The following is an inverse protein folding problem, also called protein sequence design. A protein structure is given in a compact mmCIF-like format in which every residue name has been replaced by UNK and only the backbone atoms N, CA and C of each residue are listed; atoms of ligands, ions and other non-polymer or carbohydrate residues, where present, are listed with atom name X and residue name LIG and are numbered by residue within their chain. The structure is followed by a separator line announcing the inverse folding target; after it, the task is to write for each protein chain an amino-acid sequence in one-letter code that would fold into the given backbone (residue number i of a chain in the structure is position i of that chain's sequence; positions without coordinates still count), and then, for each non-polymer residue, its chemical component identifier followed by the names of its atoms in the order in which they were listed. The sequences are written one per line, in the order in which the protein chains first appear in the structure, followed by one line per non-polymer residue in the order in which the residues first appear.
data_IF_143886245077
#
_entry.id   IF_143886245077
#
_cell.length_a   1.000
_cell.length_b   1.000
_cell.length_c   1.000
_cell.angle_alpha   90.00
_cell.angle_beta   90.00
_cell.angle_gamma   90.00
#
_symmetry.space_group_name_H-M   'P 1'
#
loop_
_entity.id
_entity.type
_entity.pdbx_description
1 polymer ?
#
# COMPACT_ATOMS: atom_id res chain seq x y z
N UNK A 1 8.77 7.91 -15.79
CA UNK A 1 7.47 7.76 -16.33
C UNK A 1 6.49 7.91 -15.12
N UNK A 2 5.08 8.31 -15.04
CA UNK A 2 4.13 8.00 -14.42
C UNK A 2 3.61 6.83 -14.57
N UNK A 3 2.33 6.29 -13.37
CA UNK A 3 1.88 5.27 -13.41
C UNK A 3 0.81 5.19 -14.19
N UNK A 4 1.12 3.82 -15.64
CA UNK A 4 -0.06 3.92 -16.43
C UNK A 4 -1.44 4.07 -15.71
N UNK A 5 -2.37 4.50 -16.06
CA UNK A 5 -3.73 4.83 -15.66
C UNK A 5 -4.48 4.28 -14.10
N UNK A 6 -3.27 5.55 -13.51
CA UNK A 6 -3.35 5.75 -12.67
C UNK A 6 -4.71 5.80 -11.39
N UNK A 7 -5.89 6.67 -12.47
CA UNK A 7 -6.94 6.22 -12.00
C UNK A 7 -7.94 5.29 -12.18
N UNK A 8 -7.64 4.42 -12.33
CA UNK A 8 -7.72 2.79 -12.38
C UNK A 8 -7.38 1.96 -11.18
N UNK A 9 -6.29 2.82 -10.17
CA UNK A 9 -5.44 2.06 -8.92
C UNK A 9 -6.39 1.71 -8.56
N UNK A 10 -6.45 0.64 -7.63
CA UNK A 10 -6.98 0.15 -6.73
C UNK A 10 -6.27 -0.82 -5.43
N UNK A 11 -6.82 0.27 -4.30
CA UNK A 11 -5.86 -0.22 -2.91
C UNK A 11 -7.03 -1.09 -2.27
N UNK A 12 -6.29 -2.15 -2.17
CA UNK A 12 -6.98 -3.17 -1.10
C UNK A 12 -7.05 -3.14 -0.11
N UNK A 13 -8.39 -2.73 0.93
CA UNK A 13 -8.53 -2.02 2.40
C UNK A 13 -7.68 -3.24 2.88
N UNK A 14 -8.07 -4.55 3.11
CA UNK A 14 -7.75 -5.66 3.92
C UNK A 14 -5.93 -5.59 4.10
N UNK A 15 -5.49 -5.18 2.68
CA UNK A 15 -4.10 -5.40 3.00
C UNK A 15 -3.80 -4.01 3.67
N UNK A 16 -4.53 -2.85 3.78
CA UNK A 16 -3.75 -1.78 4.61
C UNK A 16 -3.86 -2.38 6.37
N UNK A 17 -5.10 -2.32 6.69
CA UNK A 17 -5.60 -3.17 7.85
C UNK A 17 -4.59 -4.40 8.33
N UNK A 18 -4.80 -5.16 7.52
CA UNK A 18 -4.17 -6.59 7.97
C UNK A 18 -2.37 -6.95 7.99
N UNK A 19 -2.45 -5.70 7.13
CA UNK A 19 -0.93 -5.92 6.88
C UNK A 19 0.38 -4.73 6.88
N UNK A 20 -0.28 -3.59 6.22
CA UNK A 20 0.29 -2.49 6.08
C UNK A 20 0.73 -1.41 7.70
N UNK A 21 -0.70 -1.77 7.77
CA UNK A 21 -0.81 -1.16 9.84
C UNK A 21 -0.75 -1.84 10.43
N UNK A 22 -0.49 -3.41 10.63
CA UNK A 22 -0.72 -3.90 11.22
C UNK A 22 0.34 -4.11 12.31
N UNK A 23 0.54 -3.36 13.37
CA UNK A 23 1.79 -3.62 14.38
C UNK A 23 1.73 -5.36 15.01
N UNK A 24 0.74 -6.49 14.81
CA UNK A 24 0.71 -7.28 15.23
C UNK A 24 0.93 -8.65 14.18
N UNK A 25 1.37 -8.07 13.00
CA UNK A 25 1.94 -8.90 12.00
C UNK A 25 2.67 -9.63 12.03
N UNK A 26 2.61 -11.12 12.86
CA UNK A 26 3.56 -12.42 13.51
C UNK A 26 5.31 -12.08 12.32
N UNK A 27 5.21 -11.42 11.25
CA UNK A 27 6.07 -12.40 10.10
C UNK A 27 6.83 -10.33 9.93
N UNK A 28 6.15 -9.37 10.19
CA UNK A 28 6.78 -8.04 9.64
C UNK A 28 6.21 -6.62 10.19
N UNK A 29 6.64 -6.50 11.07
CA UNK A 29 6.33 -5.03 11.45
C UNK A 29 7.07 -4.09 10.96
N UNK A 30 8.09 -4.21 10.18
CA UNK A 30 8.74 -3.04 9.72
C UNK A 30 7.84 -2.20 8.98
N UNK A 31 6.99 -2.45 8.00
CA UNK A 31 5.60 -1.78 7.59
C UNK A 31 5.08 -0.62 8.01
N UNK A 32 4.45 -1.25 9.64
CA UNK A 32 3.73 -0.60 10.35
C UNK A 32 4.60 0.53 11.29
N UNK A 33 5.26 0.01 11.19
CA UNK A 33 6.16 1.17 12.10
C UNK A 33 7.26 2.48 10.83
N UNK A 34 7.15 1.81 9.46
CA UNK A 34 7.05 2.88 8.81
C UNK A 34 6.39 3.85 8.25
N UNK A 35 4.93 3.49 8.32
CA UNK A 35 3.85 4.12 8.03
C UNK A 35 3.24 4.96 9.64
N UNK A 36 3.23 4.11 10.56
CA UNK A 36 3.32 5.04 12.06
C UNK A 36 4.83 6.24 12.03
N UNK A 37 5.60 6.19 11.16
CA UNK A 37 6.77 7.16 10.90
C UNK A 37 6.31 8.60 10.35
N UNK A 38 4.78 8.22 9.57
CA UNK A 38 4.14 9.52 8.86
C UNK A 38 2.72 9.55 9.53
N UNK A 39 2.59 9.52 11.14
CA UNK A 39 1.28 9.72 11.60
C UNK A 39 0.45 8.52 10.91
N UNK A 40 0.62 7.63 9.83
CA UNK A 40 -0.97 6.61 9.62
C UNK A 40 -0.79 5.83 10.76
N UNK A 41 -1.70 5.18 10.89
CA UNK A 41 -2.26 4.58 12.28
C UNK A 41 -3.97 3.56 11.61
N UNK A 42 -4.11 2.69 12.16
CA UNK A 42 -5.28 1.64 11.60
C UNK A 42 -6.52 2.55 12.42
N UNK A 43 -6.73 3.45 12.64
CA UNK A 43 -7.47 4.28 13.11
C UNK A 43 -8.18 5.19 12.25
N UNK A 44 -7.05 5.53 11.03
CA UNK A 44 -7.09 6.41 10.13
C UNK A 44 -6.75 6.07 8.64
N UNK A 45 -6.79 4.57 8.50
CA UNK A 45 -6.61 4.20 7.82
C UNK A 45 -7.05 4.61 6.36
N UNK A 46 -8.27 4.98 6.12
CA UNK A 46 -8.75 5.90 4.95
C UNK A 46 -7.93 6.77 4.93
N UNK A 47 -6.85 7.43 5.25
CA UNK A 47 -5.90 8.46 4.68
C UNK A 47 -4.50 7.57 4.09
N UNK A 48 -4.44 6.94 4.76
CA UNK A 48 -2.79 5.84 3.93
C UNK A 48 -4.08 5.34 2.60
N UNK A 49 -4.56 5.32 2.10
CA UNK A 49 -5.39 4.27 0.89
C UNK A 49 -5.53 6.04 -0.17
N UNK A 50 -6.01 7.01 0.67
CA UNK A 50 -5.92 8.57 -0.25
C UNK A 50 -4.47 8.55 -0.61
N UNK A 51 -3.53 8.34 0.12
CA UNK A 51 -2.12 9.03 0.10
C UNK A 51 -1.83 8.03 -0.53
N UNK A 52 -1.71 6.67 -0.98
CA UNK A 52 -1.02 5.91 -1.86
C UNK A 52 -1.87 6.24 -3.20
N UNK A 53 -2.46 6.25 -3.41
CA UNK A 53 -3.52 6.85 -4.92
C UNK A 53 -3.00 7.93 -5.35
N UNK A 54 -2.60 9.51 -4.52
CA UNK A 54 -2.12 10.47 -4.84
C UNK A 54 -0.87 9.87 -4.91
N UNK A 55 0.06 9.52 -4.38
CA UNK A 55 1.51 9.60 -4.54
C UNK A 55 1.81 8.04 -5.55
N UNK A 56 1.63 7.30 -6.11
CA UNK A 56 0.90 6.72 -7.57
C UNK A 56 0.84 7.33 -8.38
N UNK A 57 -0.09 8.34 -8.67
CA UNK A 57 -0.33 9.23 -9.39
C UNK A 57 0.24 10.15 -9.60
N UNK A 58 0.96 11.11 -8.69
CA UNK A 58 2.07 12.03 -8.31
C UNK A 58 3.34 12.35 -8.80
N UNK A 59 3.72 10.81 -8.76
CA UNK A 59 5.54 11.15 -8.63
C UNK A 59 5.69 9.48 -9.72
N UNK A 60 6.97 10.08 -10.20
CA UNK A 60 7.47 9.46 -11.50
C UNK A 60 7.89 7.52 -10.81
N UNK A 61 8.14 6.66 -11.44
CA UNK A 61 7.90 5.41 -11.90
C UNK A 61 9.39 5.27 -11.53
N UNK A 62 10.11 5.08 -10.42
CA UNK A 62 11.94 4.67 -10.52
C UNK A 62 12.09 3.24 -10.74
N UNK A 63 11.12 2.13 -10.22
CA UNK A 63 11.38 1.06 -10.68
C UNK A 63 9.76 0.30 -10.40
N UNK A 64 10.05 -0.98 -11.81
CA UNK A 64 8.95 -1.17 -12.03
C UNK A 64 9.40 -3.11 -11.52
N UNK A 65 7.98 -4.21 -10.90
CA UNK A 65 8.34 -5.23 -11.28
C UNK A 65 7.43 -5.94 -10.95
N UNK A 66 7.64 -7.17 -12.36
CA UNK A 66 6.20 -8.30 -12.34
C UNK A 66 6.21 -8.88 -11.28
N UNK A 67 5.17 -8.66 -10.06
CA UNK A 67 5.21 -9.82 -9.45
C UNK A 67 3.65 -10.50 -9.50
N UNK A 68 4.04 -12.10 -9.94
CA UNK A 68 3.19 -13.05 -10.66
C UNK A 68 2.88 -13.90 -9.50
N UNK A 69 2.85 -13.49 -8.00
CA UNK A 69 1.96 -14.18 -7.28
C UNK A 69 0.85 -13.76 -6.74
N UNK A 70 0.49 -12.33 -6.76
CA UNK A 70 -1.09 -11.98 -6.44
C UNK A 70 -1.94 -12.23 -7.10
N UNK A 71 -1.97 -12.70 -8.09
CA UNK A 71 -2.86 -13.44 -9.32
C UNK A 71 -3.45 -14.77 -8.62
N UNK A 72 -2.32 -15.80 -8.11
CA UNK A 72 -2.32 -16.97 -7.64
C UNK A 72 -3.44 -17.58 -6.68
N UNK A 73 -3.53 -16.26 -5.46
CA UNK A 73 -4.31 -16.03 -4.44
C UNK A 73 -4.96 -16.24 -4.13
N UNK A 74 -5.75 -14.81 -5.51
CA UNK A 74 -7.08 -14.35 -5.57
C UNK A 74 -8.10 -15.49 -6.04
N UNK A 75 -7.88 -16.81 -6.74
CA UNK A 75 -8.86 -17.88 -6.98
C UNK A 75 -9.33 -18.86 -6.05
#
# INVERSE_FOLDING_TARGET
MKLPNAHLAIVDEARIWEYLLNPEHRFDTSRARFFSGFDFSLDAWEVLTVALKQHGAGNEIVKDEANRLWYALRS
#
